data_IF_570884897181
#
_entry.id   IF_570884897181
#
_cell.length_a   1.000
_cell.length_b   1.000
_cell.length_c   1.000
_cell.angle_alpha   90.00
_cell.angle_beta   90.00
_cell.angle_gamma   90.00
#
_symmetry.space_group_name_H-M   'P 1'
#
loop_
_entity.id
_entity.type
_entity.pdbx_description
1 polymer ?
#
# COMPACT_ATOMS: atom_id res chain seq x y z
N UNK A 1 -71.11 22.64 2.62
CA UNK A 1 -69.34 23.05 2.59
C UNK A 1 -68.15 22.22 3.13
N UNK A 2 -67.53 21.73 2.20
CA UNK A 2 -66.67 21.10 2.22
C UNK A 2 -65.02 21.56 2.89
N UNK A 3 -64.81 21.79 3.99
CA UNK A 3 -63.22 22.50 4.68
C UNK A 3 -61.92 20.77 4.17
N UNK A 4 -62.15 20.35 2.81
CA UNK A 4 -60.45 19.80 2.36
C UNK A 4 -59.80 20.22 3.22
N UNK A 5 -58.94 19.59 4.70
CA UNK A 5 -57.03 19.81 5.02
C UNK A 5 -56.52 18.97 4.26
N UNK A 6 -55.76 19.52 3.31
CA UNK A 6 -54.96 18.49 2.44
C UNK A 6 -53.47 18.32 3.92
N UNK A 7 -53.28 17.82 4.34
CA UNK A 7 -52.11 16.93 5.57
C UNK A 7 -51.30 16.67 4.33
N UNK A 8 -49.97 18.21 4.14
CA UNK A 8 -49.30 17.46 3.49
C UNK A 8 -48.14 16.70 4.44
N UNK A 9 -47.62 15.21 4.68
CA UNK A 9 -46.59 15.11 5.06
C UNK A 9 -45.29 15.00 3.75
N UNK A 10 -44.41 15.84 4.38
CA UNK A 10 -43.30 16.33 4.14
C UNK A 10 -42.43 15.19 5.03
N UNK A 11 -42.20 14.38 3.68
CA UNK A 11 -41.25 13.09 4.17
C UNK A 11 -39.99 13.73 4.39
N UNK A 12 -39.16 14.20 5.47
CA UNK A 12 -38.09 14.83 5.72
C UNK A 12 -37.08 13.18 5.95
N UNK A 13 -36.60 12.86 4.69
CA UNK A 13 -35.61 11.83 4.91
C UNK A 13 -34.38 12.87 5.30
N UNK A 14 -33.93 12.34 6.33
CA UNK A 14 -32.33 12.98 6.81
C UNK A 14 -31.13 12.66 5.64
N UNK A 15 -30.87 13.46 4.82
CA UNK A 15 -29.62 13.19 4.19
C UNK A 15 -28.76 12.94 4.98
N UNK A 16 -28.23 11.90 5.47
CA UNK A 16 -27.17 11.44 6.38
C UNK A 16 -26.01 11.71 5.39
N UNK A 17 -25.10 12.85 5.53
CA UNK A 17 -24.39 12.93 4.59
C UNK A 17 -22.71 12.26 5.47
N UNK A 18 -22.65 11.33 5.36
CA UNK A 18 -22.00 10.05 5.46
C UNK A 18 -20.36 10.57 4.93
N UNK A 19 -19.51 11.38 5.90
CA UNK A 19 -18.53 12.09 5.47
C UNK A 19 -17.26 10.56 5.72
N UNK A 20 -16.78 10.62 4.62
CA UNK A 20 -15.56 9.32 5.16
C UNK A 20 -14.98 8.94 6.14
N UNK A 21 -14.57 8.73 6.70
CA UNK A 21 -13.64 8.84 8.09
C UNK A 21 -11.99 8.62 7.15
N UNK A 22 -11.71 9.98 7.54
CA UNK A 22 -10.56 10.35 7.19
C UNK A 22 -9.22 9.69 7.86
N UNK A 23 -8.23 8.43 7.52
CA UNK A 23 -7.88 7.74 8.50
C UNK A 23 -6.66 8.65 9.20
N UNK A 24 -6.15 8.31 10.56
CA UNK A 24 -5.18 9.26 10.80
C UNK A 24 -4.48 9.44 9.96
N UNK A 25 -3.52 10.51 10.19
CA UNK A 25 -2.15 10.49 9.44
C UNK A 25 -1.05 10.09 10.81
N UNK A 26 -0.48 9.15 9.91
CA UNK A 26 0.56 8.88 10.71
C UNK A 26 1.31 9.98 11.26
N UNK A 27 1.52 10.36 12.35
CA UNK A 27 2.34 11.47 13.34
C UNK A 27 3.91 11.39 13.02
N UNK A 28 4.07 12.02 11.85
CA UNK A 28 5.91 12.06 11.38
C UNK A 28 6.85 11.76 12.20
N UNK A 29 7.22 11.02 12.90
CA UNK A 29 8.79 11.27 14.09
C UNK A 29 9.54 12.52 14.07
N UNK A 30 9.17 13.43 14.65
CA UNK A 30 9.36 14.51 14.91
C UNK A 30 11.25 14.72 15.74
N UNK A 31 12.23 14.26 15.10
CA UNK A 31 13.83 13.97 16.01
C UNK A 31 14.46 14.85 15.81
N UNK A 32 15.24 15.22 16.55
CA UNK A 32 16.27 16.34 16.81
C UNK A 32 17.37 16.28 15.27
N UNK A 33 17.20 15.20 14.85
CA UNK A 33 17.98 15.13 13.45
C UNK A 33 17.22 15.50 12.65
N UNK A 34 15.76 15.88 12.49
CA UNK A 34 14.94 16.38 11.01
C UNK A 34 15.02 17.86 11.86
N UNK A 35 14.82 18.61 13.00
CA UNK A 35 14.65 19.89 13.48
C UNK A 35 15.83 20.36 13.33
N UNK A 36 16.94 20.04 13.21
CA UNK A 36 18.41 20.35 12.82
C UNK A 36 18.47 20.53 11.70
N UNK A 37 18.56 19.19 11.19
CA UNK A 37 19.04 18.68 9.44
C UNK A 37 17.80 20.08 8.61
N UNK A 38 16.58 20.08 8.82
CA UNK A 38 15.79 20.54 8.35
C UNK A 38 15.41 22.01 8.22
N UNK A 39 16.74 22.81 9.01
CA UNK A 39 16.71 24.61 8.99
C UNK A 39 17.71 24.35 8.50
N UNK A 40 18.37 23.64 8.36
CA UNK A 40 20.34 23.82 7.41
C UNK A 40 19.65 24.17 6.22
N UNK A 41 20.73 24.88 5.33
CA UNK A 41 20.63 25.12 3.63
C UNK A 41 21.33 23.95 2.84
N UNK A 42 20.87 24.30 1.59
CA UNK A 42 21.81 22.84 0.56
C UNK A 42 21.64 21.55 1.27
N UNK A 43 23.51 21.21 1.30
CA UNK A 43 23.87 19.84 1.22
C UNK A 43 22.76 19.24 2.74
N UNK A 44 22.78 19.94 3.37
CA UNK A 44 22.47 19.31 5.25
C UNK A 44 20.82 18.94 4.96
N UNK A 45 20.51 19.63 4.40
CA UNK A 45 18.79 20.21 4.71
C UNK A 45 18.02 19.35 3.50
N UNK A 46 18.68 19.82 2.26
CA UNK A 46 17.87 18.75 1.29
C UNK A 46 17.71 17.52 1.56
N UNK A 47 18.35 16.60 1.98
CA UNK A 47 17.84 14.92 2.71
C UNK A 47 17.25 15.35 3.54
N UNK A 48 16.28 16.28 4.02
CA UNK A 48 15.13 16.15 5.11
C UNK A 48 13.72 15.84 4.26
N UNK A 49 14.00 17.12 3.24
CA UNK A 49 12.85 17.59 2.13
C UNK A 49 12.79 16.25 1.15
N UNK A 50 13.79 15.81 0.90
CA UNK A 50 13.68 14.36 0.14
C UNK A 50 12.89 13.33 1.12
N UNK A 51 13.36 13.11 1.82
CA UNK A 51 12.92 11.91 3.12
C UNK A 51 11.18 12.51 3.32
N UNK A 52 11.18 13.42 3.45
CA UNK A 52 9.41 13.79 3.59
C UNK A 52 8.44 12.90 2.58
N UNK A 53 8.87 13.11 1.25
CA UNK A 53 8.54 12.54 0.41
C UNK A 53 8.85 10.93 -0.19
N UNK A 54 9.07 10.30 0.92
CA UNK A 54 9.57 8.50 0.91
C UNK A 54 8.46 8.01 1.60
N UNK A 55 8.52 6.53 0.82
CA UNK A 55 7.69 5.44 1.55
C UNK A 55 7.97 5.38 3.09
N UNK A 56 9.01 5.59 3.64
CA UNK A 56 9.75 5.26 4.76
C UNK A 56 9.52 6.36 5.84
N UNK A 57 9.01 7.64 5.11
CA UNK A 57 8.66 8.99 6.43
C UNK A 57 6.95 8.27 6.60
N UNK A 58 6.16 8.12 5.29
CA UNK A 58 5.02 7.20 5.36
C UNK A 58 4.90 6.17 5.82
N UNK A 59 5.67 5.38 6.36
CA UNK A 59 6.20 4.39 7.47
C UNK A 59 6.43 4.51 8.94
N UNK A 60 7.03 5.92 8.99
CA UNK A 60 7.14 6.31 10.56
C UNK A 60 8.73 5.77 10.04
N UNK A 61 9.63 5.52 9.03
CA UNK A 61 11.31 5.38 9.74
C UNK A 61 12.01 7.20 9.89
N UNK A 62 12.34 7.61 10.35
CA UNK A 62 13.07 8.72 11.01
C UNK A 62 14.72 8.04 10.72
N UNK A 63 15.37 9.05 10.37
CA UNK A 63 16.65 9.01 10.12
C UNK A 63 17.72 8.10 10.76
N UNK A 64 17.51 8.71 11.98
CA UNK A 64 18.52 7.35 12.87
C UNK A 64 18.05 5.82 12.69
N UNK A 65 16.62 5.40 12.24
CA UNK A 65 16.69 4.16 11.58
C UNK A 65 17.20 3.31 10.31
N UNK A 66 17.77 4.32 9.50
CA UNK A 66 18.87 4.01 8.41
C UNK A 66 20.05 4.25 9.07
N UNK A 67 20.39 5.75 9.45
CA UNK A 67 22.05 6.39 10.00
C UNK A 67 22.38 6.08 11.52
N UNK A 68 21.13 5.61 12.49
CA UNK A 68 22.07 5.26 13.54
C UNK A 68 22.07 6.93 14.21
N UNK A 69 22.37 6.73 15.17
CA UNK A 69 22.74 8.08 16.15
C UNK A 69 21.30 7.84 17.29
N UNK A 70 21.43 9.17 18.05
CA UNK A 70 20.43 9.44 19.08
C UNK A 70 19.42 10.41 18.77
N UNK A 71 18.42 10.60 18.55
CA UNK A 71 17.26 11.12 17.77
C UNK A 71 16.53 12.33 18.69
N UNK A 72 17.33 11.76 20.09
CA UNK A 72 16.93 12.55 21.00
C UNK A 72 17.79 14.27 21.64
N UNK A 73 19.05 13.36 21.30
CA UNK A 73 20.16 14.01 22.26
C UNK A 73 20.97 14.67 20.85
N UNK A 74 20.62 16.63 20.38
CA UNK A 74 20.96 17.19 19.33
C UNK A 74 23.06 17.18 19.33
N UNK A 75 23.33 17.54 20.78
CA UNK A 75 25.18 16.80 20.82
C UNK A 75 25.58 15.74 20.47
N UNK A 76 24.82 14.94 20.66
CA UNK A 76 25.86 13.63 20.90
C UNK A 76 25.11 12.69 19.42
N UNK A 77 24.35 13.13 19.02
CA UNK A 77 23.31 12.79 17.88
C UNK A 77 24.09 11.74 16.76
N UNK A 78 25.27 12.49 16.49
CA UNK A 78 25.85 11.99 15.00
C UNK A 78 27.52 11.17 15.78
N UNK A 79 27.67 11.21 16.99
CA UNK A 79 28.54 10.65 17.56
C UNK A 79 28.65 8.98 17.80
N UNK A 80 30.21 7.82 17.28
CA UNK A 80 29.87 6.94 16.90
C UNK A 80 29.58 5.90 18.28
N UNK A 81 30.17 6.27 19.13
CA UNK A 81 29.67 6.05 20.74
C UNK A 81 27.80 5.77 20.50
N UNK A 82 27.09 6.86 20.04
CA UNK A 82 25.51 6.81 20.13
C UNK A 82 25.42 5.80 18.87
N UNK A 83 26.19 5.32 17.89
CA UNK A 83 26.20 4.22 16.73
C UNK A 83 25.71 4.95 15.78
N UNK A 84 25.87 6.22 15.12
CA UNK A 84 25.69 6.96 14.23
C UNK A 84 26.73 6.15 13.00
N UNK A 85 26.20 6.10 12.08
CA UNK A 85 26.26 5.23 11.22
C UNK A 85 27.34 6.17 9.98
N UNK A 86 26.72 7.17 10.02
CA UNK A 86 27.09 8.23 8.80
C UNK A 86 26.49 7.56 7.48
N UNK A 87 27.08 8.44 6.07
CA UNK A 87 26.68 7.94 4.97
C UNK A 87 27.44 6.79 4.25
N UNK A 88 26.75 6.00 4.05
CA UNK A 88 27.26 4.77 3.35
C UNK A 88 28.03 5.00 2.35
N UNK A 89 29.15 4.15 2.24
CA UNK A 89 29.94 3.58 0.65
C UNK A 89 29.38 3.35 -0.15
N UNK A 90 29.53 2.93 -1.52
CA UNK A 90 28.48 2.22 -2.24
C UNK A 90 28.33 0.48 -2.29
N UNK A 91 29.26 0.15 -2.00
CA UNK A 91 29.47 -1.61 -1.48
C UNK A 91 28.91 -2.07 -0.20
N UNK A 92 28.61 -0.63 0.85
CA UNK A 92 27.82 -1.19 2.26
C UNK A 92 26.19 -0.90 2.51
N UNK A 93 25.62 -0.11 1.17
CA UNK A 93 24.42 -0.01 0.78
C UNK A 93 23.52 -0.84 0.97
N UNK A 94 23.95 -2.31 0.04
CA UNK A 94 22.81 -3.29 0.03
C UNK A 94 22.94 -4.04 1.72
N UNK A 95 24.05 -3.85 2.12
CA UNK A 95 23.57 -4.13 3.80
C UNK A 95 23.08 -3.42 4.83
N UNK A 96 22.89 -1.74 4.54
CA UNK A 96 22.13 -0.76 4.78
C UNK A 96 20.61 -1.05 4.89
N UNK A 97 20.30 -1.37 3.70
CA UNK A 97 19.12 -1.65 3.08
C UNK A 97 18.22 -2.91 3.71
N UNK A 98 19.27 -3.88 3.72
CA UNK A 98 19.41 -5.27 4.11
C UNK A 98 19.30 -5.64 5.64
N UNK A 99 19.25 -4.77 6.65
CA UNK A 99 18.91 -4.99 8.11
C UNK A 99 17.44 -5.21 8.32
N UNK A 100 16.64 -4.33 7.38
CA UNK A 100 15.30 -4.26 7.45
C UNK A 100 14.24 -5.09 6.22
N UNK A 101 15.54 -5.12 5.40
CA UNK A 101 14.66 -5.70 4.03
C UNK A 101 15.82 -7.51 3.91
N UNK A 102 16.12 -8.48 4.85
CA UNK A 102 16.43 -9.77 4.45
C UNK A 102 16.75 -10.42 3.07
N UNK A 103 15.38 -10.71 3.15
CA UNK A 103 15.26 -11.21 1.86
C UNK A 103 15.50 -10.42 0.70
N UNK A 104 14.91 -9.24 0.69
CA UNK A 104 15.83 -8.57 -0.82
C UNK A 104 17.13 -8.64 -0.66
N UNK A 105 17.57 -8.54 0.19
CA UNK A 105 19.00 -7.76 0.44
C UNK A 105 19.73 -9.88 0.25
N UNK A 106 19.20 -10.53 0.31
CA UNK A 106 20.11 -11.97 0.06
C UNK A 106 19.66 -12.42 -1.45
N UNK A 107 18.28 -12.06 -2.25
CA UNK A 107 18.13 -12.01 -3.55
C UNK A 107 19.17 -11.24 -4.82
N UNK A 108 19.20 -9.94 -3.89
CA UNK A 108 20.31 -9.23 -4.46
C UNK A 108 21.23 -9.81 -4.68
N UNK A 109 22.04 -9.94 -3.37
CA UNK A 109 23.74 -10.83 -3.31
C UNK A 109 23.33 -11.98 -4.53
N UNK A 110 22.59 -12.60 -4.20
CA UNK A 110 22.68 -13.94 -5.37
C UNK A 110 22.09 -13.60 -7.02
N UNK A 111 22.03 -12.85 -7.59
CA UNK A 111 22.10 -11.89 -8.97
C UNK A 111 22.86 -11.46 -9.17
N UNK A 112 22.78 -10.89 -10.66
CA UNK A 112 24.02 -11.20 -11.30
C UNK A 112 24.81 -9.16 -10.99
N UNK A 113 23.14 -8.00 -10.95
CA UNK A 113 24.17 -6.80 -9.91
C UNK A 113 24.21 -6.90 -8.55
N UNK A 114 24.24 -7.95 -8.03
CA UNK A 114 25.06 -7.95 -6.71
C UNK A 114 26.36 -8.62 -6.57
N UNK A 115 26.60 -9.70 -7.76
CA UNK A 115 28.17 -10.42 -7.98
C UNK A 115 28.66 -9.20 -8.86
N UNK A 116 28.38 -8.33 -9.53
CA UNK A 116 28.97 -6.91 -9.52
C UNK A 116 29.53 -6.08 -8.85
N UNK A 117 28.20 -5.89 -7.99
CA UNK A 117 29.06 -4.35 -6.35
C UNK A 117 30.25 -4.27 -6.48
N UNK A 118 30.53 -3.06 -6.68
CA UNK A 118 31.79 -2.48 -6.67
C UNK A 118 32.46 -2.74 -7.73
N UNK A 119 32.12 -3.24 -8.96
CA UNK A 119 32.67 -3.18 -9.91
C UNK A 119 31.61 -3.19 -11.36
N UNK A 120 30.45 -1.88 -11.18
CA UNK A 120 29.66 -1.56 -11.64
C UNK A 120 28.83 -1.66 -11.91
N UNK A 121 28.18 -2.61 -11.03
CA UNK A 121 26.88 -3.21 -10.82
C UNK A 121 26.39 -2.15 -9.88
N UNK A 122 24.28 -1.53 -10.28
CA UNK A 122 24.40 -1.10 -9.56
C UNK A 122 23.40 -1.75 -8.03
N UNK A 123 23.17 0.03 -7.04
CA UNK A 123 22.89 -0.59 -5.57
C UNK A 123 21.16 -0.75 -5.45
N UNK A 124 20.63 -0.94 -4.44
CA UNK A 124 19.62 -0.01 -3.88
C UNK A 124 19.32 1.24 -4.18
N UNK A 125 19.76 1.76 -4.43
CA UNK A 125 19.68 3.63 -4.50
C UNK A 125 19.68 3.46 -5.96
N UNK A 126 20.29 3.10 -6.81
CA UNK A 126 20.19 3.28 -8.14
C UNK A 126 18.91 3.05 -8.55
N UNK A 127 17.68 2.39 -7.99
CA UNK A 127 16.42 2.19 -8.83
C UNK A 127 15.66 2.81 -7.80
N UNK A 128 16.09 2.94 -6.51
CA UNK A 128 14.77 2.98 -5.27
C UNK A 128 15.21 4.53 -4.49
N UNK A 129 16.17 5.24 -5.02
CA UNK A 129 16.62 6.32 -4.21
C UNK A 129 17.40 6.02 -2.96
N UNK A 130 17.69 7.34 -2.32
CA UNK A 130 18.69 7.17 -1.20
C UNK A 130 17.47 7.73 0.64
N UNK A 131 17.34 9.24 0.31
CA UNK A 131 16.68 9.66 0.89
C UNK A 131 14.71 10.25 0.41
N UNK A 132 15.16 10.19 -0.43
CA UNK A 132 13.68 9.65 -1.61
C UNK A 132 12.88 8.46 -1.76
N UNK A 133 13.07 7.59 -1.17
CA UNK A 133 12.88 6.46 -1.26
C UNK A 133 11.69 5.67 -1.64
N UNK A 134 11.49 5.02 -2.60
CA UNK A 134 10.20 5.59 -3.41
C UNK A 134 9.66 3.66 -3.18
N UNK A 135 8.15 3.63 -2.85
CA UNK A 135 8.16 2.15 -3.22
C UNK A 135 8.18 1.36 -4.60
N UNK A 136 8.20 0.42 -4.33
CA UNK A 136 8.82 -0.58 -5.24
C UNK A 136 7.18 -0.86 -6.41
N UNK A 137 7.52 -0.98 -7.20
CA UNK A 137 6.50 -0.91 -8.62
C UNK A 137 7.31 -1.51 -9.74
N UNK A 138 6.44 -1.71 -10.48
CA UNK A 138 7.17 -2.22 -11.99
C UNK A 138 7.33 -0.54 -12.67
N UNK A 139 7.02 0.49 -12.42
CA UNK A 139 7.66 1.83 -12.80
C UNK A 139 9.17 1.83 -12.77
N UNK A 140 9.57 0.97 -11.61
CA UNK A 140 10.89 1.17 -11.54
C UNK A 140 11.98 0.42 -12.98
N UNK A 141 11.00 -0.85 -13.20
CA UNK A 141 11.46 -1.22 -14.35
C UNK A 141 11.16 -0.60 -15.24
N UNK A 142 12.63 0.03 -15.42
CA UNK A 142 11.97 1.20 -17.14
C UNK A 142 13.36 1.14 -17.76
N UNK A 143 12.91 1.62 -19.29
CA UNK A 143 14.11 1.71 -20.26
C UNK A 143 15.27 2.68 -19.99
N UNK A 144 14.79 3.77 -19.74
CA UNK A 144 15.95 4.78 -19.15
C UNK A 144 16.94 4.26 -18.14
N UNK A 145 16.27 3.71 -17.15
CA UNK A 145 17.26 3.15 -15.66
C UNK A 145 18.11 1.97 -16.15
N UNK A 146 17.02 1.25 -16.94
CA UNK A 146 18.02 0.13 -16.94
C UNK A 146 19.24 -0.11 -18.38
N UNK A 147 18.72 1.01 -19.05
CA UNK A 147 19.87 0.94 -20.52
C UNK A 147 21.09 2.07 -19.91
N UNK A 148 21.31 2.55 -19.18
CA UNK A 148 22.21 2.94 -18.73
C UNK A 148 24.09 2.15 -18.73
N UNK A 149 23.56 1.26 -18.25
CA UNK A 149 24.49 -0.06 -18.24
C UNK A 149 24.29 -1.41 -19.63
N UNK A 150 22.96 -1.73 -19.78
CA UNK A 150 22.81 -2.96 -20.40
C UNK A 150 21.92 -3.05 -21.12
N UNK A 151 21.54 -3.30 -22.63
CA UNK A 151 19.95 -3.29 -22.89
C UNK A 151 18.89 -3.66 -22.06
N UNK A 152 17.77 -3.22 -22.60
CA UNK A 152 16.39 -3.51 -21.72
C UNK A 152 16.06 -4.48 -22.17
N UNK A 153 16.41 -5.70 -22.83
CA UNK A 153 15.88 -6.86 -23.41
C UNK A 153 14.96 -7.65 -21.93
N UNK A 154 16.25 -7.95 -21.31
CA UNK A 154 15.74 -9.27 -20.63
C UNK A 154 14.87 -8.09 -19.11
N UNK A 155 15.14 -7.40 -19.04
CA UNK A 155 14.34 -6.28 -17.91
C UNK A 155 12.86 -6.08 -18.42
N UNK A 156 12.47 -6.04 -19.82
CA UNK A 156 11.49 -5.94 -20.33
C UNK A 156 10.57 -7.13 -20.40
N UNK A 157 11.80 -8.44 -20.87
CA UNK A 157 10.96 -9.51 -20.43
C UNK A 157 10.64 -10.01 -18.92
N UNK A 158 11.23 -9.80 -18.04
CA UNK A 158 10.90 -9.42 -16.48
C UNK A 158 9.50 -8.79 -16.03
N UNK A 159 8.91 -7.27 -16.87
CA UNK A 159 8.63 -6.65 -16.00
C UNK A 159 6.74 -7.11 -16.95
N UNK A 160 7.04 -7.80 -17.83
CA UNK A 160 6.08 -8.29 -18.51
C UNK A 160 5.79 -9.60 -18.30
N UNK A 161 6.15 -10.35 -17.50
CA UNK A 161 6.39 -11.49 -17.02
C UNK A 161 5.26 -11.18 -15.52
N UNK A 162 5.68 -9.61 -15.06
CA UNK A 162 5.11 -9.71 -13.74
C UNK A 162 4.18 -8.43 -14.05
N UNK A 163 3.82 -8.12 -15.37
CA UNK A 163 2.89 -6.64 -15.38
C UNK A 163 1.12 -7.57 -15.07
N UNK A 164 0.67 -8.68 -15.36
CA UNK A 164 -0.80 -9.55 -15.21
C UNK A 164 -0.88 -9.14 -13.67
N UNK A 165 0.49 -10.00 -12.58
CA UNK A 165 0.26 -10.46 -11.71
C UNK A 165 -0.18 -9.33 -10.37
N UNK A 166 0.79 -8.33 -11.23
CA UNK A 166 0.74 -6.56 -10.41
C UNK A 166 -0.97 -6.20 -10.63
N UNK A 167 -1.47 -6.35 -11.35
CA UNK A 167 -2.71 -6.02 -12.12
C UNK A 167 -3.89 -6.28 -11.06
N UNK A 168 -3.49 -8.19 -10.99
CA UNK A 168 -4.24 -9.04 -10.30
C UNK A 168 -4.11 -8.29 -9.01
N UNK A 169 -3.03 -8.19 -8.13
CA UNK A 169 -2.59 -7.73 -6.31
C UNK A 169 -4.11 -6.67 -6.77
N UNK A 170 -3.47 -5.43 -7.43
CA UNK A 170 -3.87 -4.27 -7.19
C UNK A 170 -5.71 -3.99 -7.49
N UNK A 171 -6.15 -5.12 -8.08
CA UNK A 171 -7.64 -5.41 -8.12
C UNK A 171 -8.21 -6.22 -6.70
N UNK A 172 -7.56 -7.08 -6.41
CA UNK A 172 -7.84 -7.84 -4.93
C UNK A 172 -8.10 -6.64 -3.78
N UNK A 173 -6.50 -5.95 -4.01
CA UNK A 173 -6.60 -4.75 -2.96
C UNK A 173 -7.40 -3.89 -2.75
N UNK A 174 -8.17 -3.27 -3.83
CA UNK A 174 -9.04 -2.71 -4.20
C UNK A 174 -10.17 -3.30 -3.67
N UNK A 175 -10.63 -4.38 -4.08
CA UNK A 175 -11.37 -4.98 -3.56
C UNK A 175 -12.11 -5.44 -1.91
N UNK A 176 -10.97 -5.83 -1.50
CA UNK A 176 -10.64 -6.22 -0.03
C UNK A 176 -10.40 -4.52 0.69
N UNK A 177 -10.36 -3.31 0.26
CA UNK A 177 -10.33 -2.01 0.72
C UNK A 177 -11.94 -1.46 0.90
N UNK A 178 -12.45 -1.89 -0.40
CA UNK A 178 -14.31 -1.51 -0.25
C UNK A 178 -15.31 -2.28 0.67
N UNK A 179 -14.36 -3.62 0.74
CA UNK A 179 -15.60 -4.19 1.83
C UNK A 179 -14.70 -4.14 3.41
N UNK A 180 -13.52 -3.53 3.74
CA UNK A 180 -13.58 -3.06 5.29
C UNK A 180 -13.72 -1.66 4.87
N UNK A 181 -14.33 -0.72 3.89
CA UNK A 181 -15.02 0.28 4.37
C UNK A 181 -16.53 0.26 4.23
N UNK A 182 -16.79 -0.79 4.03
CA UNK A 182 -18.43 -1.60 4.21
C UNK A 182 -18.42 -2.34 5.70
N UNK A 183 -17.69 -2.44 6.85
CA UNK A 183 -17.58 -3.08 7.92
C UNK A 183 -17.42 -4.84 7.85
N UNK A 184 -17.11 -5.57 6.94
CA UNK A 184 -16.93 -6.39 6.86
C UNK A 184 -15.66 -7.01 6.77
N UNK A 185 -15.57 -7.79 7.89
CA UNK A 185 -14.20 -7.93 8.26
C UNK A 185 -13.67 -8.49 7.16
N UNK A 186 -11.96 -8.14 7.09
CA UNK A 186 -11.35 -8.61 5.79
C UNK A 186 -10.05 -8.58 6.50
N UNK A 187 -9.41 -8.84 7.86
CA UNK A 187 -8.16 -9.17 8.33
C UNK A 187 -7.44 -10.13 7.64
N UNK A 188 -8.06 -11.18 7.79
CA UNK A 188 -7.49 -12.13 7.77
C UNK A 188 -7.00 -12.43 5.27
N UNK A 189 -7.67 -11.71 4.98
CA UNK A 189 -7.62 -11.71 3.73
C UNK A 189 -6.66 -10.59 3.09
N UNK A 190 -6.51 -9.60 3.75
CA UNK A 190 -5.56 -8.19 4.01
C UNK A 190 -4.38 -8.76 3.88
N UNK A 191 -3.92 -9.52 5.35
CA UNK A 191 -3.02 -10.25 5.49
C UNK A 191 -2.20 -11.37 4.50
N UNK A 192 -3.21 -12.32 4.09
CA UNK A 192 -3.01 -13.21 2.76
C UNK A 192 -2.17 -11.72 1.64
N UNK A 193 -3.11 -11.41 1.27
CA UNK A 193 -2.86 -10.34 0.14
C UNK A 193 -1.39 -9.75 0.44
N UNK A 194 -1.07 -9.44 1.42
CA UNK A 194 0.43 -8.84 2.02
C UNK A 194 1.19 -9.64 2.07
N UNK A 195 1.36 -10.68 2.28
CA UNK A 195 2.20 -11.92 2.03
C UNK A 195 2.24 -12.53 0.85
N UNK A 196 1.31 -12.30 -0.10
CA UNK A 196 1.51 -12.94 -2.00
C UNK A 196 2.03 -11.37 -2.22
N UNK A 197 1.77 -10.41 -2.11
CA UNK A 197 2.60 -9.30 -2.75
C UNK A 197 3.68 -9.05 -1.89
N UNK A 198 4.42 -9.13 -0.77
CA UNK A 198 5.74 -9.35 -0.46
C UNK A 198 5.98 -10.13 -1.29
N UNK A 199 6.18 -11.36 -0.92
CA UNK A 199 7.12 -12.23 -1.99
C UNK A 199 6.52 -11.91 -3.53
N UNK A 200 5.88 -11.71 -4.26
CA UNK A 200 6.20 -11.29 -5.36
C UNK A 200 7.05 -9.95 -5.93
N UNK A 201 6.80 -9.23 -4.89
CA UNK A 201 7.67 -7.84 -5.17
C UNK A 201 9.50 -8.49 -5.10
N UNK A 202 9.49 -9.51 -3.84
CA UNK A 202 10.94 -9.47 -4.19
C UNK A 202 11.40 -10.03 -5.57
N UNK A 203 10.56 -10.82 -6.25
CA UNK A 203 11.00 -12.18 -7.38
C UNK A 203 12.29 -11.43 -8.63
N UNK A 204 11.40 -9.99 -8.79
CA UNK A 204 12.90 -9.01 -9.01
C UNK A 204 14.24 -8.95 -8.81
N UNK A 205 14.56 -9.35 -8.07
CA UNK A 205 16.22 -8.80 -7.39
C UNK A 205 16.67 -9.80 -7.69
N UNK A 206 16.56 -11.31 -7.61
CA UNK A 206 17.09 -12.51 -8.50
C UNK A 206 17.81 -12.27 -10.03
N UNK A 207 16.73 -11.76 -10.73
CA UNK A 207 16.90 -11.29 -11.79
C UNK A 207 16.86 -12.49 -12.89
N UNK A 208 16.37 -13.78 -12.54
CA UNK A 208 16.40 -14.73 -13.14
C UNK A 208 14.56 -14.80 -13.72
N UNK A 209 14.70 -14.53 -15.34
CA UNK A 209 13.31 -14.52 -16.09
C UNK A 209 12.56 -15.88 -15.70
N UNK A 210 13.04 -17.22 -16.04
CA UNK A 210 12.50 -17.92 -15.73
C UNK A 210 11.59 -18.51 -14.65
N UNK A 211 12.62 -18.17 -13.36
CA UNK A 211 12.12 -18.30 -11.95
C UNK A 211 10.76 -17.33 -11.84
N UNK A 212 11.40 -15.82 -12.63
CA UNK A 212 10.36 -15.03 -12.44
C UNK A 212 8.78 -15.53 -12.81
N UNK A 213 8.92 -16.28 -13.93
CA UNK A 213 7.55 -17.05 -14.88
C UNK A 213 6.89 -18.33 -13.92
N UNK A 214 7.83 -18.69 -13.19
CA UNK A 214 6.83 -19.85 -12.46
C UNK A 214 7.02 -19.16 -11.51
N UNK A 215 7.20 -18.40 -10.63
CA UNK A 215 6.84 -18.15 -9.12
C UNK A 215 5.49 -16.95 -9.31
N UNK A 216 5.67 -16.56 -10.77
CA UNK A 216 3.97 -15.46 -10.91
C UNK A 216 2.69 -16.41 -11.04
N UNK A 217 3.53 -17.48 -11.92
CA UNK A 217 2.09 -18.47 -12.17
C UNK A 217 1.80 -19.10 -11.02
N UNK A 218 2.77 -19.50 -9.77
CA UNK A 218 2.11 -19.93 -8.66
C UNK A 218 1.37 -19.03 -7.92
N UNK A 219 2.08 -17.93 -7.95
CA UNK A 219 1.19 -16.93 -7.18
C UNK A 219 -0.37 -16.35 -7.67
N UNK A 220 -0.49 -16.38 -9.07
CA UNK A 220 -1.70 -16.22 -9.65
C UNK A 220 -2.57 -17.42 -9.15
N UNK A 221 -2.15 -18.78 -8.87
CA UNK A 221 -3.25 -19.84 -8.51
C UNK A 221 -3.12 -19.16 -6.92
N UNK A 222 -2.85 -18.51 -6.27
CA UNK A 222 -2.78 -18.18 -4.88
C UNK A 222 -4.32 -16.83 -5.01
N UNK A 223 -3.67 -16.15 -5.56
CA UNK A 223 -4.60 -14.94 -5.63
C UNK A 223 -5.76 -15.51 -6.50
N UNK A 224 -6.07 -16.42 -7.70
CA UNK A 224 -7.41 -16.79 -7.95
C UNK A 224 -8.24 -17.35 -6.64
N UNK A 225 -7.67 -17.80 -5.59
CA UNK A 225 -7.99 -18.59 -4.04
C UNK A 225 -8.98 -17.04 -3.33
N UNK A 226 -7.86 -16.09 -3.54
CA UNK A 226 -8.59 -14.98 -3.05
C UNK A 226 -9.70 -14.23 -3.43
N UNK A 227 -9.25 -14.18 -4.60
CA UNK A 227 -10.24 -13.94 -5.67
C UNK A 227 -12.02 -14.63 -5.46
N UNK A 228 -11.72 -16.06 -5.70
CA UNK A 228 -12.88 -16.64 -5.13
C UNK A 228 -13.80 -16.47 -3.96
N UNK A 229 -12.83 -16.47 -2.65
CA UNK A 229 -13.12 -16.00 -1.34
C UNK A 229 -13.69 -14.80 -1.34
N UNK A 230 -13.45 -13.34 -2.00
CA UNK A 230 -14.37 -12.12 -2.55
C UNK A 230 -15.35 -12.20 -3.29
N UNK A 231 -15.14 -13.25 -4.32
CA UNK A 231 -17.06 -13.08 -5.05
C UNK A 231 -17.65 -14.10 -4.19
N UNK A 232 -17.50 -14.55 -2.91
CA UNK A 232 -18.76 -15.37 -2.10
C UNK A 232 -18.76 -14.29 -1.92
N UNK A 233 -18.12 -13.17 -1.25
CA UNK A 233 -18.78 -12.47 0.07
C UNK A 233 -19.46 -11.51 -0.90
N UNK A 234 -19.08 -11.26 -2.18
CA UNK A 234 -19.93 -10.04 -2.80
C UNK A 234 -21.46 -11.12 -3.24
N UNK A 235 -21.54 -12.22 -3.63
CA UNK A 235 -22.44 -12.91 -4.06
C UNK A 235 -23.42 -13.10 -2.37
N UNK A 236 -23.04 -12.89 -1.50
CA UNK A 236 -23.55 -13.20 -0.13
C UNK A 236 -24.31 -11.61 -0.02
N UNK A 237 -23.45 -10.52 0.01
CA UNK A 237 -24.23 -9.41 0.26
C UNK A 237 -24.82 -8.94 -0.99
N UNK A 238 -25.18 -9.13 -2.43
CA UNK A 238 -25.86 -9.09 -3.25
C UNK A 238 -27.03 -10.03 -3.04
N UNK A 239 -27.17 -11.20 -2.03
CA UNK A 239 -28.23 -11.63 -2.11
C UNK A 239 -29.07 -10.89 -0.27
N UNK A 240 -28.30 -10.90 0.11
CA UNK A 240 -28.34 -10.06 1.55
C UNK A 240 -29.28 -8.69 1.20
N UNK A 241 -28.40 -8.22 0.30
CA UNK A 241 -29.65 -6.58 0.03
C UNK A 241 -30.68 -6.89 -0.85
N UNK A 242 -30.87 -7.60 -1.87
CA UNK A 242 -32.32 -8.32 -2.44
C UNK A 242 -33.51 -8.81 -1.26
N UNK A 243 -33.02 -9.65 -0.58
CA UNK A 243 -34.08 -9.99 0.32
C UNK A 243 -33.93 -9.21 1.68
N UNK A 244 -33.79 -8.46 1.82
CA UNK A 244 -33.06 -7.36 2.91
C UNK A 244 -34.37 -6.08 2.11
N UNK A 245 -34.47 -5.68 0.72
CA UNK A 245 -35.07 -5.26 0.06
C UNK A 245 -36.41 -5.19 0.04
N UNK A 246 -36.77 -6.47 -0.33
CA UNK A 246 -37.99 -7.15 -0.77
C UNK A 246 -38.75 -7.42 1.33
N UNK A 247 -38.07 -7.51 2.23
CA UNK A 247 -38.59 -7.40 3.37
C UNK A 247 -38.88 -6.45 3.96
N UNK A 248 -38.11 -5.09 3.60
CA UNK A 248 -38.34 -3.63 3.65
C UNK A 248 -39.71 -3.22 3.07
N UNK A 249 -39.85 -3.32 1.27
CA UNK A 249 -40.92 -3.10 0.80
C UNK A 249 -42.55 -3.83 1.57
N UNK A 250 -42.25 -5.34 1.90
CA UNK A 250 -43.42 -5.76 2.62
C UNK A 250 -43.47 -5.30 3.77
N UNK A 251 -42.59 -4.81 5.09
CA UNK A 251 -43.32 -4.22 6.33
C UNK A 251 -44.09 -2.71 5.94
N UNK A 252 -43.39 -2.35 4.67
CA UNK A 252 -43.99 -0.90 4.19
C UNK A 252 -45.72 -1.18 3.75
N UNK A 253 -45.32 -1.39 3.27
CA UNK A 253 -47.04 -2.09 2.36
C UNK A 253 -47.84 -2.73 2.85
N UNK A 254 -47.58 -3.78 4.33
CA UNK A 254 -48.13 -3.77 5.55
C UNK A 254 -48.72 -2.50 5.99
N UNK A 255 -47.73 -1.74 6.61
CA UNK A 255 -47.65 -0.55 7.41
C UNK A 255 -48.91 0.33 6.46
N UNK A 256 -48.95 0.45 5.26
CA UNK A 256 -49.79 1.34 4.69
C UNK A 256 -51.17 0.44 4.64
N UNK A 257 -50.81 -0.35 4.29
CA UNK A 257 -52.64 -1.69 4.55
C UNK A 257 -53.14 -1.49 5.90
N UNK A 258 -52.75 -1.67 7.16
CA UNK A 258 -52.72 -1.41 8.23
C UNK A 258 -53.81 1.08 8.50
N UNK A 259 -52.45 1.11 7.77
CA UNK A 259 -52.84 2.81 8.25
C UNK A 259 -54.53 2.71 7.11
N UNK A 260 -54.58 2.19 6.14
CA UNK A 260 -55.73 2.62 5.05
C UNK A 260 -56.70 1.60 5.59
N UNK A 261 -56.81 0.65 6.78
CA UNK A 261 -57.63 -0.01 7.06
C UNK A 261 -58.52 0.64 8.67
N UNK A 262 -57.37 1.68 9.19
CA UNK A 262 -57.07 1.84 10.23
C UNK A 262 -58.64 3.54 9.98
N UNK A 263 -58.08 3.65 8.63
CA UNK A 263 -59.12 5.40 8.29
C UNK A 263 -60.40 4.52 7.29
N UNK A 264 -60.74 3.45 7.54
CA UNK A 264 -61.93 2.69 6.66
C UNK A 264 -62.93 2.56 7.93
N UNK A 265 -62.21 2.69 9.28
CA UNK A 265 -63.42 2.09 10.61
C UNK A 265 -63.66 3.42 11.50
N UNK A 266 -62.97 4.65 10.98
CA UNK A 266 -63.44 5.85 11.24
C UNK A 266 -63.81 6.92 10.50
#
# INVERSE_FOLDING_TARGET
MMRKTTLAVLLFIPLVLWKPASSPAVEQPETVCIQCHGSLPDRLGAPVKQWRGSIHAESGISCNGCHGGDPKDAGGAMSPERGFLGAPKEKDIPGFCGRCHPGVYKDYLASAHGRALGAGGPTCVTCHGNHQVVKASLALINEKSCTRCHSFERARAIRDAMQQTEGYIDNISERIAAFQVSGVDTERMGKSLFSVRNRFHTLFHDQDVARVKAESAAINGELGKLDASLKAIEKSHARRRVVGGIAVAFMVLLAILFHLMKKSYD
#
